data_IF_894293607613
#
_entry.id   IF_894293607613
#
_cell.length_a   1.000
_cell.length_b   1.000
_cell.length_c   1.000
_cell.angle_alpha   90.00
_cell.angle_beta   90.00
_cell.angle_gamma   90.00
#
_symmetry.space_group_name_H-M   'P 1'
#
loop_
_entity.id
_entity.type
_entity.pdbx_description
1 polymer ?
#
# COMPACT_ATOMS: atom_id res chain seq x y z
N UNK A 1 -15.79 -17.19 -26.84
CA UNK A 1 -15.88 -16.64 -25.13
C UNK A 1 -14.26 -16.22 -24.92
N UNK A 2 -14.17 -15.07 -24.35
CA UNK A 2 -12.78 -15.06 -23.31
C UNK A 2 -12.30 -15.33 -22.46
N UNK A 3 -11.35 -15.98 -22.19
CA UNK A 3 -11.17 -15.73 -20.79
C UNK A 3 -9.96 -14.81 -20.26
N UNK A 4 -10.15 -14.64 -18.94
CA UNK A 4 -8.87 -13.72 -18.68
C UNK A 4 -8.66 -13.72 -17.39
N UNK A 5 -7.01 -13.42 -16.81
CA UNK A 5 -6.57 -13.95 -15.44
C UNK A 5 -6.55 -12.19 -15.13
N UNK A 6 -7.21 -12.27 -13.55
CA UNK A 6 -6.42 -11.15 -12.76
C UNK A 6 -6.05 -11.52 -11.74
N UNK A 7 -4.53 -10.14 -12.24
CA UNK A 7 -3.46 -10.63 -11.01
C UNK A 7 -3.67 -9.77 -9.90
N UNK A 8 -3.68 -10.27 -8.60
CA UNK A 8 -3.47 -10.18 -7.55
C UNK A 8 -2.88 -10.04 -6.77
N UNK A 9 -1.69 -9.05 -6.18
CA UNK A 9 -0.82 -9.02 -4.98
C UNK A 9 -1.00 -8.66 -3.60
N UNK A 10 -0.54 -9.37 -2.35
CA UNK A 10 -0.19 -9.32 -1.18
C UNK A 10 0.93 -8.62 -0.86
N UNK A 11 1.03 -7.16 -0.52
CA UNK A 11 1.69 -6.47 -0.54
C UNK A 11 2.11 -6.21 1.00
N UNK A 12 3.43 -6.12 1.34
CA UNK A 12 3.77 -5.58 2.87
C UNK A 12 4.95 -5.06 2.45
N UNK A 13 4.64 -3.93 3.66
CA UNK A 13 6.04 -3.08 3.65
C UNK A 13 6.18 -2.43 5.34
N UNK A 14 7.26 -2.15 5.85
CA UNK A 14 7.42 -1.72 7.40
C UNK A 14 8.11 -0.10 6.83
N UNK A 15 7.88 0.55 8.38
CA UNK A 15 8.53 1.95 8.89
C UNK A 15 9.87 1.48 8.69
N UNK A 16 11.03 2.31 8.93
CA UNK A 16 12.20 1.74 9.55
C UNK A 16 12.53 1.63 11.05
N UNK A 17 13.10 0.51 10.76
CA UNK A 17 13.85 0.04 11.94
C UNK A 17 12.51 -0.46 12.99
N UNK A 18 11.61 -0.58 12.12
CA UNK A 18 9.83 -1.41 12.67
C UNK A 18 9.47 0.00 13.58
N UNK A 19 9.83 0.83 13.93
CA UNK A 19 9.67 1.99 14.34
C UNK A 19 7.57 2.14 14.51
N UNK A 20 7.19 1.78 15.48
CA UNK A 20 5.62 2.16 15.97
C UNK A 20 5.02 3.07 15.81
N UNK A 21 4.28 3.39 15.03
CA UNK A 21 4.25 4.77 14.55
C UNK A 21 2.69 4.95 14.38
N UNK A 22 1.56 4.30 13.91
CA UNK A 22 0.09 3.65 13.97
C UNK A 22 -0.07 3.39 14.90
N UNK A 23 -1.60 3.97 14.97
CA UNK A 23 -2.49 3.83 16.09
C UNK A 23 -3.76 4.31 15.76
N UNK A 24 -4.87 4.66 16.60
CA UNK A 24 -6.27 4.43 15.80
C UNK A 24 -6.96 5.45 15.54
N UNK A 25 -5.61 6.33 16.17
CA UNK A 25 -5.86 7.95 15.59
C UNK A 25 -6.13 8.19 13.75
N UNK A 26 -4.13 7.90 13.87
CA UNK A 26 -3.88 8.23 11.88
C UNK A 26 -3.93 6.89 11.54
N UNK A 27 -4.29 5.70 11.70
CA UNK A 27 -4.71 4.65 10.39
C UNK A 27 -5.23 4.46 9.79
N UNK A 28 -6.35 4.99 10.06
CA UNK A 28 -7.66 5.32 8.76
C UNK A 28 -7.13 6.17 7.76
N UNK A 29 -6.66 7.42 8.39
CA UNK A 29 -5.73 8.69 7.36
C UNK A 29 -4.76 8.05 6.40
N UNK A 30 -4.00 7.30 6.67
CA UNK A 30 -2.82 6.28 5.70
C UNK A 30 -3.85 5.09 5.29
N UNK A 31 -4.05 4.57 5.51
CA UNK A 31 -5.04 3.35 4.84
C UNK A 31 -5.73 3.63 3.99
N UNK A 32 -6.77 4.89 4.01
CA UNK A 32 -7.36 5.69 3.04
C UNK A 32 -6.92 6.58 1.95
N UNK A 33 -5.93 6.77 2.06
CA UNK A 33 -4.78 7.88 1.27
C UNK A 33 -3.84 6.29 0.07
N UNK A 34 -3.93 5.50 0.93
CA UNK A 34 -3.50 4.16 -0.12
C UNK A 34 -4.38 3.53 -0.96
N UNK A 35 -5.87 3.55 -0.38
CA UNK A 35 -7.19 3.24 -1.18
C UNK A 35 -7.05 3.92 -2.39
N UNK A 36 -7.42 5.56 -1.95
CA UNK A 36 -7.67 6.71 -2.98
C UNK A 36 -6.22 6.39 -4.16
N UNK A 37 -4.85 6.07 -3.83
CA UNK A 37 -3.92 6.03 -4.61
C UNK A 37 -4.00 4.81 -5.35
N UNK A 38 -4.37 3.97 -5.41
CA UNK A 38 -4.64 2.70 -5.79
C UNK A 38 -5.85 2.96 -6.92
N UNK A 39 -7.32 3.38 -6.65
CA UNK A 39 -8.07 3.67 -7.35
C UNK A 39 -7.76 5.13 -8.65
N UNK A 40 -6.65 5.71 -8.43
CA UNK A 40 -5.95 6.67 -9.51
C UNK A 40 -5.65 5.98 -10.20
N UNK A 41 -4.73 4.93 -10.07
CA UNK A 41 -3.84 4.20 -11.14
C UNK A 41 -4.70 2.60 -11.13
N UNK A 42 -5.95 2.53 -11.57
CA UNK A 42 -6.42 2.03 -12.08
C UNK A 42 -6.17 0.56 -11.41
N UNK A 43 -6.12 0.24 -10.04
CA UNK A 43 -5.75 -0.81 -9.35
C UNK A 43 -6.91 -0.64 -8.66
N UNK A 44 -7.30 -1.87 -8.38
CA UNK A 44 -8.52 -2.35 -7.77
C UNK A 44 -8.16 -2.53 -6.20
N UNK A 45 -8.11 -2.20 -5.37
CA UNK A 45 -7.83 -2.39 -3.90
C UNK A 45 -8.81 -3.10 -3.04
N UNK A 46 -8.41 -4.87 -3.07
CA UNK A 46 -9.42 -5.35 -2.22
C UNK A 46 -9.25 -5.12 -0.42
N UNK A 47 -7.95 -4.95 0.23
CA UNK A 47 -7.86 -4.73 1.51
C UNK A 47 -6.60 -3.65 1.63
N UNK A 48 -6.61 -2.69 2.75
CA UNK A 48 -5.31 -2.09 2.74
C UNK A 48 -5.60 -1.79 4.70
N UNK A 49 -4.91 -2.60 5.21
CA UNK A 49 -4.87 -2.61 6.49
C UNK A 49 -3.36 -2.36 7.08
N UNK A 50 -3.30 -3.08 8.28
CA UNK A 50 -1.67 -3.26 8.84
C UNK A 50 -2.07 -3.13 10.30
N UNK A 51 -0.65 -3.35 10.83
CA UNK A 51 -0.49 -3.09 12.59
C UNK A 51 0.43 -1.81 12.51
N UNK A 52 1.17 -1.78 13.84
CA UNK A 52 1.19 -0.53 14.20
C UNK A 52 2.59 -0.04 13.57
N UNK A 53 3.40 -0.72 12.94
CA UNK A 53 4.64 -0.73 11.90
C UNK A 53 4.49 -0.97 10.94
N UNK A 54 3.19 -1.79 10.31
CA UNK A 54 3.81 -2.04 8.69
C UNK A 54 2.11 -1.92 8.15
N UNK A 55 2.28 -2.09 7.24
CA UNK A 55 1.19 -2.07 5.99
C UNK A 55 1.07 -2.97 5.00
N UNK A 56 -0.17 -3.30 5.17
CA UNK A 56 -0.59 -4.94 4.39
C UNK A 56 -1.45 -4.14 3.08
N UNK A 57 -1.24 -4.52 1.86
CA UNK A 57 -2.31 -3.88 0.71
C UNK A 57 -2.08 -5.46 0.28
N UNK A 58 -3.79 -5.74 -0.16
CA UNK A 58 -3.88 -6.61 -1.50
C UNK A 58 -4.62 -5.99 -2.25
N UNK A 59 -4.39 -6.15 -3.70
CA UNK A 59 -4.89 -5.49 -4.56
C UNK A 59 -4.57 -5.86 -5.86
N UNK A 60 -5.55 -5.80 -6.92
CA UNK A 60 -5.29 -6.09 -8.67
C UNK A 60 -4.48 -5.04 -8.99
N UNK A 61 -3.95 -5.40 -9.83
CA UNK A 61 -2.53 -4.19 -10.06
C UNK A 61 -3.31 -4.48 -11.85
N UNK A 62 -3.20 -2.98 -12.03
CA UNK A 62 -3.18 -2.47 -13.48
C UNK A 62 -1.94 -2.95 -14.41
N UNK A 63 -2.51 -3.13 -15.54
CA UNK A 63 -1.27 -4.09 -16.47
C UNK A 63 -0.70 -3.00 -16.70
N UNK A 64 -0.21 -1.48 -16.94
CA UNK A 64 -0.26 -0.09 -17.21
C UNK A 64 0.78 -0.10 -16.27
N UNK A 65 1.18 -0.25 -14.68
CA UNK A 65 2.23 -0.21 -14.04
C UNK A 65 2.83 -1.58 -13.32
N UNK A 66 4.00 -1.54 -13.34
CA UNK A 66 4.90 -2.53 -12.58
C UNK A 66 4.33 -2.17 -10.80
N UNK A 67 4.83 -3.31 -10.51
CA UNK A 67 4.49 -3.77 -8.69
C UNK A 67 5.66 -2.93 -8.17
N UNK A 68 6.76 -2.92 -8.73
CA UNK A 68 7.76 -2.08 -8.10
C UNK A 68 7.53 -0.52 -7.85
N UNK A 69 7.20 0.31 -9.23
CA UNK A 69 6.60 1.47 -9.80
C UNK A 69 5.70 1.93 -8.91
N UNK A 70 4.61 0.44 -8.72
CA UNK A 70 3.70 1.49 -7.54
C UNK A 70 3.73 1.22 -6.16
N UNK A 71 4.62 -0.06 -5.67
CA UNK A 71 5.32 0.34 -4.32
C UNK A 71 5.89 1.86 -3.89
N UNK A 72 6.71 1.68 -5.04
CA UNK A 72 7.33 3.14 -5.12
C UNK A 72 6.50 4.45 -4.57
N UNK A 73 5.75 4.27 -5.54
CA UNK A 73 5.07 5.23 -5.45
C UNK A 73 4.23 6.06 -4.67
N UNK A 74 3.17 4.61 -3.66
CA UNK A 74 2.43 4.60 -2.81
C UNK A 74 3.75 5.20 -1.64
N UNK A 75 4.79 4.43 -1.76
CA UNK A 75 5.54 4.75 -0.18
C UNK A 75 6.21 6.35 -0.11
N UNK A 76 6.43 6.66 -1.36
CA UNK A 76 7.00 8.39 -1.31
C UNK A 76 5.66 9.24 -1.62
N UNK A 77 4.47 8.78 -1.80
CA UNK A 77 3.34 10.18 -1.95
C UNK A 77 2.67 9.75 -0.84
N UNK A 78 2.81 8.38 0.38
CA UNK A 78 2.36 8.68 1.64
C UNK A 78 3.17 9.01 2.48
N UNK A 79 4.69 9.14 2.26
CA UNK A 79 5.39 9.28 3.23
C UNK A 79 5.50 10.80 2.80
N UNK A 80 5.25 11.72 1.65
CA UNK A 80 5.03 13.40 1.52
C UNK A 80 3.54 13.57 2.47
N UNK A 81 2.64 12.68 2.37
CA UNK A 81 1.54 13.04 3.50
C UNK A 81 1.36 13.42 4.60
N UNK A 82 2.87 12.26 5.39
CA UNK A 82 2.18 11.68 6.58
C UNK A 82 3.25 12.99 7.45
N UNK A 83 4.43 13.47 6.66
CA UNK A 83 5.07 14.31 6.75
C UNK A 83 4.16 15.59 6.67
N UNK A 84 3.37 15.82 6.22
CA UNK A 84 2.19 17.26 6.13
C UNK A 84 1.40 17.24 7.35
N UNK A 85 1.40 15.95 7.37
CA UNK A 85 0.06 16.04 8.66
C UNK A 85 0.92 15.55 10.14
N UNK A 86 1.98 16.32 10.00
CA UNK A 86 2.91 15.87 11.24
C UNK A 86 2.78 15.75 13.11
N UNK A 87 1.44 16.49 13.54
CA UNK A 87 0.79 15.52 14.79
C UNK A 87 0.66 14.96 14.55
N UNK A 88 -0.21 14.04 13.48
CA UNK A 88 -0.97 12.93 13.44
C UNK A 88 0.19 11.60 13.43
N UNK A 89 1.31 11.88 12.29
CA UNK A 89 2.28 11.41 12.04
C UNK A 89 3.69 11.12 12.81
N UNK A 90 3.84 11.67 14.33
CA UNK A 90 4.93 12.44 14.79
C UNK A 90 6.36 11.31 14.43
N UNK A 91 6.00 10.18 14.81
CA UNK A 91 6.59 8.86 15.46
C UNK A 91 7.25 7.97 14.00
N UNK A 92 6.74 8.75 12.60
CA UNK A 92 6.93 7.84 11.61
C UNK A 92 7.96 8.07 11.15
N UNK A 93 9.48 7.44 10.60
CA UNK A 93 10.62 7.49 10.43
C UNK A 93 11.15 7.93 9.30
N UNK A 94 9.64 7.49 8.57
CA UNK A 94 10.21 7.03 7.00
C UNK A 94 9.98 5.29 6.61
N UNK A 95 9.89 5.10 5.56
CA UNK A 95 9.82 3.72 5.31
C UNK A 95 10.81 2.83 5.30
N UNK A 96 10.62 1.88 5.24
CA UNK A 96 12.22 0.64 5.16
C UNK A 96 12.49 0.09 3.75
N UNK A 97 13.73 0.30 3.72
CA UNK A 97 13.71 0.03 2.10
C UNK A 97 13.45 -2.19 1.52
N UNK A 98 12.75 -1.72 0.67
CA UNK A 98 12.25 -2.95 0.33
C UNK A 98 10.69 -3.26 0.49
N UNK A 99 10.32 -4.38 0.15
CA UNK A 99 8.87 -5.00 0.52
C UNK A 99 8.84 -6.62 0.59
N UNK A 100 7.97 -6.45 0.85
CA UNK A 100 7.47 -8.43 0.64
C UNK A 100 6.23 -8.19 -0.35
N UNK A 101 6.04 -9.25 -1.11
CA UNK A 101 4.69 -9.22 -2.22
C UNK A 101 5.06 -10.83 -3.05
N UNK A 102 3.45 -11.16 -2.61
CA UNK A 102 3.06 -12.53 -3.00
C UNK A 102 1.80 -12.27 -3.96
N UNK A 103 2.25 -13.20 -5.24
CA UNK A 103 1.36 -12.88 -6.15
C UNK A 103 0.10 -14.23 -6.45
N UNK A 104 -0.99 -13.23 -6.50
CA UNK A 104 -2.26 -15.12 -6.66
C UNK A 104 -2.57 -14.59 -8.11
N UNK A 105 -2.88 -15.55 -8.99
CA UNK A 105 -3.79 -15.83 -10.10
C UNK A 105 -5.00 -15.85 -9.90
N UNK A 106 -6.31 -15.29 -10.25
CA UNK A 106 -8.09 -16.16 -10.23
C UNK A 106 -8.06 -16.24 -12.04
N UNK A 107 -8.46 -16.95 -12.55
CA UNK A 107 -9.07 -17.22 -13.42
C UNK A 107 -10.75 -17.17 -13.52
N UNK A 108 -10.78 -16.24 -14.44
CA UNK A 108 -12.44 -15.65 -14.60
C UNK A 108 -12.64 -16.38 -15.66
N UNK A 109 -14.18 -16.81 -15.94
CA UNK A 109 -14.37 -17.53 -16.91
C UNK A 109 -15.95 -17.10 -17.55
#
# INVERSE_FOLDING_TARGET
MSTYTQIIYQIVFGSKDYTKFLDQKNHGILFGYIVGMLNKRNCHPYQVGGFSNHVHIVTHISPSISLADLVRDIKKASHEMMAKEKELFRLFPGWQVGYGAFKEEYLII
#
